data_IF_087137080920
#
_entry.id   IF_087137080920
#
_cell.length_a   1.000
_cell.length_b   1.000
_cell.length_c   1.000
_cell.angle_alpha   90.00
_cell.angle_beta   90.00
_cell.angle_gamma   90.00
#
_symmetry.space_group_name_H-M   'P 1'
#
loop_
_entity.id
_entity.type
_entity.pdbx_description
1 polymer ?
#
# COMPACT_ATOMS: atom_id res chain seq x y z
N UNK A 1 -56.77 -12.33 -70.15
CA UNK A 1 -57.31 -12.18 -68.59
C UNK A 1 -55.71 -12.63 -67.51
N UNK A 2 -55.48 -11.60 -66.67
CA UNK A 2 -56.04 -10.64 -65.99
C UNK A 2 -54.42 -9.48 -66.00
N UNK A 3 -54.50 -8.16 -66.21
CA UNK A 3 -53.62 -7.60 -65.92
C UNK A 3 -53.36 -7.22 -64.40
N UNK A 4 -52.37 -6.65 -64.06
CA UNK A 4 -51.88 -5.62 -63.11
C UNK A 4 -50.62 -5.53 -62.97
N UNK A 5 -49.79 -4.38 -63.55
CA UNK A 5 -48.77 -3.42 -63.14
C UNK A 5 -48.56 -2.56 -62.12
N UNK A 6 -47.30 -2.57 -61.56
CA UNK A 6 -46.70 -1.34 -60.75
C UNK A 6 -45.47 -1.57 -60.67
N UNK A 7 -44.15 -1.26 -61.72
CA UNK A 7 -43.81 0.32 -61.53
C UNK A 7 -42.62 0.82 -60.08
N UNK A 8 -41.53 0.61 -60.55
CA UNK A 8 -40.24 1.43 -60.60
C UNK A 8 -39.98 1.82 -58.85
N UNK A 9 -38.90 2.13 -58.26
CA UNK A 9 -37.86 2.70 -58.75
C UNK A 9 -36.19 2.81 -58.33
N UNK A 10 -35.16 2.82 -59.06
CA UNK A 10 -33.98 3.08 -59.07
C UNK A 10 -33.43 4.02 -57.92
N UNK A 11 -32.79 4.13 -57.48
CA UNK A 11 -31.04 5.02 -56.85
C UNK A 11 -30.17 4.88 -56.11
N UNK A 12 -28.89 4.64 -56.96
CA UNK A 12 -27.90 4.67 -56.49
C UNK A 12 -27.11 6.39 -55.99
N UNK A 13 -26.36 5.91 -55.05
CA UNK A 13 -25.50 7.03 -55.12
C UNK A 13 -24.79 6.55 -53.81
N UNK A 14 -23.07 6.10 -54.27
CA UNK A 14 -21.99 6.46 -53.62
C UNK A 14 -21.43 6.62 -52.13
N UNK A 15 -20.17 6.46 -51.64
CA UNK A 15 -19.93 6.45 -50.42
C UNK A 15 -19.01 7.85 -49.64
N UNK A 16 -19.57 7.94 -48.22
CA UNK A 16 -18.41 8.94 -47.71
C UNK A 16 -18.05 8.74 -46.61
N UNK A 17 -16.53 8.90 -46.78
CA UNK A 17 -15.31 8.78 -45.76
C UNK A 17 -15.56 9.27 -44.56
N UNK A 18 -16.07 8.82 -43.48
CA UNK A 18 -16.21 9.37 -42.07
C UNK A 18 -15.00 9.24 -41.56
N UNK A 19 -13.97 10.32 -41.55
CA UNK A 19 -12.72 10.70 -40.68
C UNK A 19 -13.08 10.77 -39.27
N UNK A 20 -12.92 9.97 -38.58
CA UNK A 20 -12.99 9.51 -37.09
C UNK A 20 -11.76 9.93 -36.77
N UNK A 21 -11.77 11.30 -36.04
CA UNK A 21 -10.68 11.86 -34.55
C UNK A 21 -10.34 10.43 -33.81
N UNK A 22 -9.31 10.15 -33.40
CA UNK A 22 -8.74 9.43 -32.77
C UNK A 22 -8.72 10.19 -31.38
N UNK A 23 -10.06 10.29 -30.68
CA UNK A 23 -10.11 10.71 -29.29
C UNK A 23 -9.50 9.85 -28.25
N UNK A 24 -8.23 10.06 -27.58
CA UNK A 24 -7.95 9.56 -26.13
C UNK A 24 -8.80 9.82 -25.28
N UNK A 25 -9.39 8.32 -25.40
CA UNK A 25 -10.35 7.86 -24.32
C UNK A 25 -9.79 8.00 -22.95
N UNK A 26 -9.57 8.62 -22.02
CA UNK A 26 -9.25 8.65 -20.28
C UNK A 26 -10.53 7.46 -20.04
N UNK A 27 -10.46 6.13 -20.08
CA UNK A 27 -11.14 4.92 -19.46
C UNK A 27 -10.85 5.36 -18.00
N UNK A 28 -11.58 6.58 -18.11
CA UNK A 28 -12.00 6.02 -16.00
C UNK A 28 -12.53 5.20 -15.81
N UNK A 29 -12.21 3.84 -15.73
CA UNK A 29 -12.65 2.62 -14.96
C UNK A 29 -13.08 2.68 -13.48
N UNK A 30 -13.86 3.89 -12.88
CA UNK A 30 -14.84 3.60 -11.70
C UNK A 30 -15.58 2.60 -11.63
N UNK A 31 -14.16 1.80 -10.91
CA UNK A 31 -14.27 0.75 -10.22
C UNK A 31 -13.91 1.20 -8.59
N UNK A 32 -15.67 1.82 -7.82
CA UNK A 32 -15.59 1.70 -6.86
C UNK A 32 -15.55 0.44 -5.89
N UNK A 33 -14.23 0.27 -5.95
CA UNK A 33 -13.88 -0.93 -4.46
C UNK A 33 -14.85 -0.47 -3.74
N UNK A 34 -16.11 -0.78 -3.08
CA UNK A 34 -16.69 -0.56 -2.26
C UNK A 34 -16.26 -2.20 -1.57
N UNK A 35 -15.78 -1.90 -0.40
CA UNK A 35 -15.02 -2.85 0.14
C UNK A 35 -17.01 -3.99 0.45
N UNK A 36 -16.49 -5.37 0.32
CA UNK A 36 -17.41 -6.20 0.31
C UNK A 36 -18.04 -6.43 1.41
N UNK A 37 -19.65 -5.68 1.18
CA UNK A 37 -20.58 -6.75 2.44
C UNK A 37 -20.54 -7.31 2.71
N UNK A 38 -19.83 -8.12 3.77
CA UNK A 38 -20.12 -9.50 4.38
C UNK A 38 -21.07 -10.34 4.67
N UNK A 39 -22.24 -9.47 4.63
CA UNK A 39 -23.21 -10.22 5.51
C UNK A 39 -23.25 -11.01 6.48
N UNK A 40 -23.40 -9.41 7.66
CA UNK A 40 -23.96 -9.93 9.23
C UNK A 40 -22.73 -10.34 10.16
N UNK A 41 -21.74 -10.16 9.57
CA UNK A 41 -20.52 -10.25 10.63
C UNK A 41 -20.55 -8.91 11.66
N UNK A 42 -19.89 -8.55 12.84
CA UNK A 42 -20.10 -7.43 13.84
C UNK A 42 -18.85 -6.88 13.12
N UNK A 43 -19.48 -5.54 13.07
CA UNK A 43 -18.50 -4.26 12.32
C UNK A 43 -17.23 -4.13 13.58
N UNK A 44 -16.30 -3.89 12.69
CA UNK A 44 -14.59 -4.33 13.88
C UNK A 44 -14.75 -2.93 14.43
N UNK A 45 -14.65 -3.01 15.54
CA UNK A 45 -13.94 -1.95 16.82
C UNK A 45 -12.29 -2.43 16.15
N UNK A 46 -11.71 -1.60 15.37
CA UNK A 46 -9.91 -1.24 15.78
C UNK A 46 -9.36 -2.91 15.30
N UNK A 47 -9.67 -3.69 14.83
CA UNK A 47 -9.12 -5.16 14.42
C UNK A 47 -7.58 -5.36 14.02
N UNK A 48 -6.96 -4.34 14.44
CA UNK A 48 -5.29 -4.36 14.19
C UNK A 48 -4.73 -4.90 14.91
N UNK A 49 -4.32 -6.51 15.12
CA UNK A 49 -3.07 -7.28 15.79
C UNK A 49 -1.54 -6.95 15.53
N UNK A 50 -0.91 -6.49 15.97
CA UNK A 50 0.62 -6.41 16.25
C UNK A 50 0.82 -7.51 16.29
N UNK A 51 1.75 -8.73 16.55
CA UNK A 51 1.89 -9.48 17.21
C UNK A 51 3.77 -9.46 16.71
N UNK A 52 4.58 -10.08 17.80
CA UNK A 52 6.04 -10.10 18.54
C UNK A 52 6.33 -11.30 18.99
N UNK A 53 7.99 -11.98 18.95
CA UNK A 53 8.21 -12.26 20.14
C UNK A 53 7.72 -11.61 21.83
N UNK A 54 8.25 -12.28 22.59
CA UNK A 54 8.16 -12.35 24.56
C UNK A 54 8.73 -10.45 24.19
N UNK A 55 8.06 -9.79 24.77
CA UNK A 55 8.37 -8.45 25.02
C UNK A 55 9.30 -8.24 26.16
N UNK A 56 10.92 -8.12 25.91
CA UNK A 56 12.03 -7.51 27.21
C UNK A 56 11.08 -6.64 28.72
N UNK A 57 11.55 -6.22 29.36
CA UNK A 57 10.86 -5.13 30.08
C UNK A 57 11.36 -3.70 29.31
N UNK A 58 10.61 -2.62 29.88
CA UNK A 58 10.59 -1.35 29.56
C UNK A 58 10.78 -1.51 27.88
N UNK A 59 9.91 -1.94 27.29
CA UNK A 59 9.51 -2.20 25.37
C UNK A 59 8.21 -1.40 25.47
N UNK A 60 8.83 -0.66 24.48
CA UNK A 60 7.96 0.27 23.84
C UNK A 60 7.17 -0.21 22.25
N UNK A 61 6.21 -0.33 21.77
CA UNK A 61 6.00 -0.59 20.53
C UNK A 61 5.51 0.79 19.07
N UNK A 62 6.40 1.17 18.63
CA UNK A 62 6.41 2.46 17.56
C UNK A 62 5.76 2.42 15.85
N UNK A 63 5.41 3.83 15.53
CA UNK A 63 5.81 3.58 14.04
C UNK A 63 6.45 4.92 13.49
N UNK A 64 7.04 4.61 12.75
CA UNK A 64 8.13 6.03 12.21
C UNK A 64 7.76 5.84 10.83
N UNK A 65 8.05 7.52 10.27
CA UNK A 65 8.15 7.54 9.23
C UNK A 65 8.90 7.37 7.87
N UNK A 66 10.25 6.48 8.16
CA UNK A 66 11.01 6.36 7.33
C UNK A 66 11.79 5.17 7.36
N UNK A 67 12.96 4.47 6.71
CA UNK A 67 13.65 3.36 6.44
C UNK A 67 14.94 3.98 6.85
N UNK A 68 15.13 4.96 7.15
CA UNK A 68 16.54 5.74 7.14
C UNK A 68 17.30 6.29 8.56
N UNK A 69 18.32 6.87 8.56
CA UNK A 69 18.50 7.39 10.02
C UNK A 69 17.93 8.77 10.21
N UNK A 70 17.21 9.28 9.65
CA UNK A 70 15.82 10.19 9.62
C UNK A 70 14.86 10.24 9.91
N UNK A 71 14.79 8.48 10.18
CA UNK A 71 13.02 8.15 10.93
C UNK A 71 12.70 8.41 11.84
N UNK A 72 11.48 9.31 11.65
CA UNK A 72 11.16 9.83 13.33
C UNK A 72 9.49 8.96 13.75
N UNK A 73 9.97 8.39 15.46
CA UNK A 73 9.18 8.36 15.54
C UNK A 73 7.29 9.29 15.63
N UNK A 74 6.59 8.20 15.36
CA UNK A 74 5.51 9.57 15.21
C UNK A 74 4.00 8.42 16.04
N UNK A 75 4.28 7.47 16.48
CA UNK A 75 3.62 7.02 17.53
C UNK A 75 4.44 5.99 18.19
N UNK A 76 4.16 5.94 19.96
CA UNK A 76 4.83 5.11 20.49
C UNK A 76 3.61 4.86 21.41
N UNK A 77 3.45 3.71 22.29
CA UNK A 77 3.10 2.90 23.51
C UNK A 77 3.87 2.14 24.08
N UNK A 78 3.81 1.93 25.15
CA UNK A 78 4.18 0.88 26.21
C UNK A 78 3.76 -0.23 25.99
N UNK A 79 4.79 -1.26 25.81
CA UNK A 79 4.24 -2.93 25.82
C UNK A 79 4.57 -3.24 27.66
N UNK A 80 3.75 -4.59 27.75
CA UNK A 80 4.47 -5.20 29.17
C UNK A 80 4.72 -5.92 28.74
N UNK A 81 5.73 -6.55 29.78
CA UNK A 81 6.89 -7.04 29.78
C UNK A 81 5.86 -8.63 29.44
N UNK A 82 7.20 -9.83 28.39
CA UNK A 82 6.40 -10.92 28.02
C UNK A 82 5.08 -10.92 27.35
N UNK A 83 4.49 -9.71 27.01
CA UNK A 83 3.18 -9.64 25.73
C UNK A 83 3.87 -10.22 24.53
N UNK A 84 3.01 -10.88 23.68
CA UNK A 84 3.42 -11.52 22.25
C UNK A 84 2.74 -10.46 21.21
N UNK A 85 1.32 -10.01 21.71
CA UNK A 85 0.80 -8.83 20.69
C UNK A 85 0.03 -7.55 21.64
N UNK A 86 0.22 -6.87 20.50
CA UNK A 86 -0.41 -5.23 21.16
C UNK A 86 -1.69 -5.07 19.77
N UNK A 87 -2.55 -4.32 20.93
CA UNK A 87 -3.74 -4.44 20.21
C UNK A 87 -3.68 -2.52 20.24
N UNK A 88 -3.58 -1.75 18.90
CA UNK A 88 -3.46 -0.06 19.07
C UNK A 88 -4.65 0.52 18.80
N UNK A 89 -4.58 1.50 19.42
CA UNK A 89 -5.60 2.43 19.50
C UNK A 89 -5.67 3.39 17.65
N UNK A 90 -6.79 3.23 16.91
CA UNK A 90 -6.19 3.66 15.92
C UNK A 90 -6.65 5.52 15.72
N UNK A 91 -7.34 5.74 17.28
CA UNK A 91 -7.52 7.06 17.03
C UNK A 91 -6.23 7.80 17.37
N UNK A 92 -5.01 7.32 17.74
CA UNK A 92 -3.86 8.23 17.99
C UNK A 92 -3.52 8.30 16.69
N UNK A 93 -3.37 7.52 15.81
CA UNK A 93 -3.21 7.50 14.55
C UNK A 93 -3.40 8.77 13.52
N UNK A 94 -4.83 8.88 13.79
CA UNK A 94 -5.82 9.68 12.74
C UNK A 94 -5.00 10.71 12.10
N UNK A 95 -4.44 11.91 13.34
CA UNK A 95 -3.96 12.84 13.31
C UNK A 95 -2.75 12.78 12.20
N UNK A 96 -2.35 11.72 11.83
CA UNK A 96 -1.11 11.45 11.00
C UNK A 96 -1.11 11.36 9.55
N UNK A 97 -2.12 11.05 9.05
CA UNK A 97 -2.69 12.26 7.62
C UNK A 97 -2.88 13.31 7.54
N UNK A 98 -2.51 13.91 8.33
CA UNK A 98 -1.63 15.46 7.82
C UNK A 98 -0.37 15.70 7.24
N UNK A 99 -0.19 14.28 7.42
CA UNK A 99 1.69 14.67 7.23
C UNK A 99 2.01 13.69 6.19
N UNK A 100 1.06 13.57 5.22
CA UNK A 100 1.06 12.64 3.60
C UNK A 100 1.35 13.84 3.20
N UNK A 101 2.34 13.53 2.09
CA UNK A 101 2.73 14.05 0.59
C UNK A 101 2.74 13.45 -0.36
N UNK A 102 2.61 14.58 -1.48
CA UNK A 102 2.64 13.67 -2.64
C UNK A 102 4.39 13.86 -2.91
N UNK A 103 4.35 12.46 -4.04
CA UNK A 103 5.82 12.20 -4.13
C UNK A 103 5.52 12.01 -5.65
N UNK A 104 7.10 12.56 -5.86
CA UNK A 104 7.45 12.59 -7.08
C UNK A 104 8.43 11.43 -7.52
N UNK A 105 7.79 10.68 -7.96
CA UNK A 105 8.58 9.59 -8.77
C UNK A 105 9.43 9.46 -9.48
N UNK A 106 10.70 8.21 -9.77
CA UNK A 106 11.33 8.14 -10.83
C UNK A 106 10.14 8.22 -12.63
N UNK A 107 10.80 8.92 -12.92
CA UNK A 107 9.80 9.38 -14.53
C UNK A 107 9.36 10.90 -14.55
N UNK A 108 9.10 11.70 -13.42
CA UNK A 108 8.33 12.38 -13.16
C UNK A 108 7.03 13.01 -13.09
N UNK A 109 6.58 11.43 -12.70
CA UNK A 109 5.08 11.14 -12.43
C UNK A 109 4.83 11.44 -10.87
N UNK A 110 3.58 12.37 -10.40
CA UNK A 110 3.47 12.76 -9.00
C UNK A 110 2.03 12.02 -8.55
N UNK A 111 2.74 11.05 -7.12
CA UNK A 111 1.61 10.20 -6.30
C UNK A 111 0.52 11.49 -6.07
N UNK A 112 -0.84 10.75 -5.68
CA UNK A 112 -1.81 11.27 -4.51
C UNK A 112 -1.01 11.91 -3.39
N UNK A 113 -1.39 12.10 -1.97
CA UNK A 113 -0.58 12.26 -0.99
C UNK A 113 -0.40 11.42 -0.28
N UNK A 114 0.52 10.35 0.23
CA UNK A 114 0.64 9.65 0.62
C UNK A 114 1.61 9.47 1.61
N UNK A 115 1.50 8.47 2.52
CA UNK A 115 2.36 8.42 4.15
C UNK A 115 2.64 6.88 4.35
N UNK A 116 3.89 6.82 3.84
CA UNK A 116 3.93 5.24 4.67
C UNK A 116 5.03 5.33 5.84
N UNK A 117 4.24 4.16 6.46
CA UNK A 117 4.96 3.90 8.34
C UNK A 117 5.80 2.84 8.26
N UNK A 118 6.32 2.35 9.22
CA UNK A 118 6.62 1.09 9.42
C UNK A 118 6.56 1.02 11.12
N UNK A 119 6.46 -0.29 11.69
CA UNK A 119 6.28 -0.93 13.01
C UNK A 119 7.75 -1.27 13.84
N UNK A 120 7.89 -0.77 14.44
CA UNK A 120 9.31 -0.92 15.52
C UNK A 120 9.01 -1.41 16.88
N UNK A 121 10.05 -1.72 17.11
CA UNK A 121 10.23 -1.91 19.03
C UNK A 121 11.35 -1.34 19.41
N UNK A 122 11.42 -1.08 20.70
CA UNK A 122 12.58 -0.91 21.20
C UNK A 122 12.19 -0.71 22.97
N UNK A 123 13.62 -1.21 23.35
CA UNK A 123 13.84 -1.72 24.96
C UNK A 123 14.37 -0.14 25.37
N UNK A 124 13.54 0.97 26.25
CA UNK A 124 14.19 1.55 27.10
C UNK A 124 15.12 1.33 27.98
N UNK A 125 16.60 1.47 27.85
CA UNK A 125 17.02 1.39 28.98
C UNK A 125 17.48 2.15 30.00
N UNK A 126 17.23 3.08 29.54
CA UNK A 126 18.00 4.37 30.29
C UNK A 126 16.60 5.09 30.95
N UNK A 127 15.02 4.70 30.44
CA UNK A 127 13.82 4.99 30.73
C UNK A 127 13.74 6.64 30.40
N UNK A 128 13.80 6.99 29.52
CA UNK A 128 14.06 8.54 28.79
C UNK A 128 13.01 8.14 28.12
N UNK A 129 11.99 7.31 28.28
CA UNK A 129 10.82 7.03 26.91
C UNK A 129 11.17 7.59 25.74
N UNK A 130 12.65 7.53 25.24
CA UNK A 130 12.49 7.70 23.62
C UNK A 130 13.36 6.76 23.03
N UNK A 131 13.84 6.06 21.65
CA UNK A 131 14.65 5.38 21.24
C UNK A 131 15.78 6.08 20.77
N UNK A 132 16.69 5.35 22.08
CA UNK A 132 17.90 5.76 21.61
C UNK A 132 18.96 4.58 21.15
N UNK A 133 20.61 4.45 20.54
CA UNK A 133 21.42 3.82 19.75
C UNK A 133 21.76 3.18 21.13
N UNK A 134 21.24 1.79 20.22
CA UNK A 134 21.40 0.56 21.09
C UNK A 134 20.21 0.00 21.69
N UNK A 135 19.12 0.86 21.80
CA UNK A 135 17.57 -0.12 21.66
C UNK A 135 16.84 -0.32 21.26
N UNK A 136 16.78 -0.10 19.80
CA UNK A 136 16.18 -1.06 19.14
C UNK A 136 16.02 -2.33 19.09
N UNK A 137 15.07 -3.30 19.08
CA UNK A 137 15.22 -4.48 19.01
C UNK A 137 15.01 -4.70 17.34
N UNK A 138 16.10 -5.87 17.29
CA UNK A 138 16.14 -6.36 15.66
C UNK A 138 14.52 -7.34 15.29
N UNK A 139 13.69 -6.36 14.97
CA UNK A 139 12.22 -6.51 14.96
C UNK A 139 11.93 -5.96 13.43
N UNK A 140 11.74 -6.63 12.60
CA UNK A 140 11.48 -6.40 11.48
C UNK A 140 9.99 -6.81 10.96
N UNK A 141 8.43 -5.78 10.74
CA UNK A 141 8.00 -6.25 9.67
C UNK A 141 8.42 -5.77 8.02
N UNK A 142 8.01 -6.85 7.06
CA UNK A 142 7.69 -6.10 5.88
C UNK A 142 6.80 -5.43 5.40
N UNK A 143 5.62 -5.56 5.86
CA UNK A 143 4.54 -4.65 5.87
C UNK A 143 4.65 -3.19 5.95
N UNK A 144 3.90 -2.49 5.89
CA UNK A 144 3.61 -0.92 6.15
C UNK A 144 2.24 -0.50 6.63
N UNK A 145 2.32 0.13 7.18
CA UNK A 145 0.95 0.90 7.43
C UNK A 145 1.46 2.14 6.42
N UNK A 146 0.01 2.14 5.60
CA UNK A 146 0.03 2.91 4.82
C UNK A 146 -1.07 3.88 5.05
N UNK A 147 -1.35 5.13 4.43
CA UNK A 147 -2.44 6.34 3.84
C UNK A 147 -2.21 6.86 2.99
N UNK A 148 -3.57 6.64 1.92
CA UNK A 148 -3.39 7.68 0.47
C UNK A 148 -4.50 8.41 0.53
N UNK A 149 -4.74 10.04 0.21
CA UNK A 149 -5.72 10.71 0.39
C UNK A 149 -6.57 10.19 -1.01
N UNK A 150 -6.15 9.62 -1.75
CA UNK A 150 -6.92 8.72 -3.08
C UNK A 150 -6.18 7.86 -3.49
N UNK A 151 -6.87 6.53 -3.54
CA UNK A 151 -6.51 5.27 -4.28
C UNK A 151 -5.65 5.50 -5.65
N UNK A 152 -4.87 4.86 -5.66
CA UNK A 152 -3.76 5.14 -6.62
C UNK A 152 -3.31 3.60 -6.96
N UNK A 153 -2.55 3.68 -8.65
CA UNK A 153 -1.46 2.92 -9.08
C UNK A 153 -0.48 3.55 -9.22
N UNK A 154 0.63 2.75 -8.80
CA UNK A 154 1.97 3.44 -9.33
C UNK A 154 3.21 2.29 -10.21
N UNK A 155 3.83 2.29 -11.45
CA UNK A 155 4.78 1.91 -11.56
C UNK A 155 6.06 2.67 -12.07
N UNK A 156 7.43 2.03 -11.37
CA UNK A 156 7.94 3.58 -11.85
C UNK A 156 9.41 2.36 -11.21
N UNK A 157 10.80 2.38 -12.34
CA UNK A 157 12.23 1.72 -11.68
C UNK A 157 13.19 2.63 -10.79
N UNK A 158 13.34 2.24 -10.11
CA UNK A 158 14.57 2.52 -9.16
C UNK A 158 15.90 2.67 -9.60
N UNK A 159 17.00 3.65 -9.23
CA UNK A 159 18.44 3.35 -9.93
C UNK A 159 18.99 2.10 -9.53
N UNK A 160 18.70 1.40 -8.56
CA UNK A 160 19.07 0.24 -7.57
C UNK A 160 18.66 -1.42 -8.47
N UNK A 161 18.60 -1.87 -9.52
CA UNK A 161 17.45 -2.28 -10.64
C UNK A 161 16.51 -3.05 -10.01
N UNK A 162 15.42 -2.08 -9.25
CA UNK A 162 14.40 -2.63 -8.59
C UNK A 162 13.27 -1.77 -8.95
N UNK A 163 12.12 -2.53 -10.08
CA UNK A 163 10.97 -2.36 -10.46
C UNK A 163 10.17 -1.95 -9.40
N UNK A 164 9.05 -1.09 -9.11
CA UNK A 164 8.35 -1.05 -8.18
C UNK A 164 7.11 -0.55 -8.76
N UNK A 165 5.94 -1.90 -7.71
CA UNK A 165 4.78 -1.75 -8.35
C UNK A 165 3.68 -1.45 -7.40
N UNK A 166 3.35 0.02 -6.63
CA UNK A 166 2.41 0.00 -5.99
C UNK A 166 0.79 0.20 -6.88
N UNK A 167 -0.10 -0.43 -5.60
CA UNK A 167 -1.53 -0.68 -5.66
C UNK A 167 -1.94 -0.31 -4.08
N UNK A 168 -1.89 1.53 -4.21
CA UNK A 168 -2.53 2.16 -2.70
C UNK A 168 -4.00 1.99 -2.63
N UNK A 169 -4.86 2.00 -1.64
CA UNK A 169 -6.16 1.68 -1.06
C UNK A 169 -6.41 3.44 -0.79
N UNK A 170 -7.23 4.29 -1.01
CA UNK A 170 -7.72 5.58 -0.18
C UNK A 170 -7.74 5.16 1.54
N UNK A 171 -7.41 6.34 1.96
CA UNK A 171 -7.56 5.96 3.55
C UNK A 171 -6.26 5.14 4.20
N UNK A 172 -6.26 4.99 5.50
CA UNK A 172 -5.03 3.99 6.10
C UNK A 172 -5.33 2.69 5.42
N UNK A 173 -4.58 1.85 5.55
CA UNK A 173 -4.06 0.00 4.72
C UNK A 173 -3.22 0.04 5.61
N UNK A 174 -3.40 -1.35 5.56
CA UNK A 174 -1.92 -2.45 5.58
C UNK A 174 -1.58 -2.66 3.94
N UNK A 175 -0.17 -1.69 4.01
CA UNK A 175 0.48 -2.56 2.88
C UNK A 175 1.31 -3.44 2.80
N UNK A 176 0.89 -4.70 1.86
CA UNK A 176 2.36 -5.65 2.15
C UNK A 176 2.64 -5.66 1.22
N UNK A 177 4.43 -5.75 1.41
CA UNK A 177 5.10 -5.92 0.78
C UNK A 177 6.00 -6.81 0.38
N UNK A 178 6.29 -7.51 -0.62
CA UNK A 178 6.53 -8.28 -1.34
C UNK A 178 8.01 -8.34 -2.04
N UNK A 179 9.30 -8.64 -2.02
CA UNK A 179 10.49 -8.95 -2.76
C UNK A 179 10.22 -10.13 -3.40
N UNK A 180 10.56 -9.59 -4.87
CA UNK A 180 10.84 -11.03 -6.11
C UNK A 180 12.12 -11.04 -6.28
N UNK A 181 13.23 -12.23 -6.60
CA UNK A 181 13.87 -12.42 -7.36
C UNK A 181 14.21 -12.44 -9.03
N UNK A 182 14.57 -11.67 -9.51
CA UNK A 182 15.04 -11.39 -10.72
C UNK A 182 14.38 -13.07 -11.31
N UNK A 183 13.77 -12.93 -12.57
CA UNK A 183 13.28 -13.54 -13.38
C UNK A 183 14.91 -14.27 -14.24
N UNK A 184 14.90 -15.54 -14.77
CA UNK A 184 15.88 -15.93 -15.03
C UNK A 184 16.22 -15.23 -16.34
N UNK A 185 17.63 -14.92 -16.30
CA UNK A 185 18.01 -13.56 -17.32
C UNK A 185 17.86 -12.61 -17.19
N UNK A 186 17.70 -12.22 -16.33
CA UNK A 186 17.14 -11.14 -15.92
C UNK A 186 18.05 -9.77 -14.71
N UNK A 187 18.20 -9.09 -14.35
CA UNK A 187 18.99 -8.32 -13.27
C UNK A 187 17.96 -7.53 -12.39
N UNK A 188 16.81 -7.13 -12.69
CA UNK A 188 15.75 -6.40 -12.51
C UNK A 188 14.83 -7.52 -11.32
N UNK A 189 15.24 -6.64 -9.83
CA UNK A 189 14.50 -7.39 -8.65
C UNK A 189 12.78 -6.66 -9.05
N UNK A 190 11.22 -7.11 -8.05
CA UNK A 190 10.39 -6.34 -8.50
C UNK A 190 9.90 -6.35 -7.08
N UNK A 191 9.44 -5.26 -6.28
CA UNK A 191 8.88 -4.67 -5.29
C UNK A 191 7.88 -4.33 -5.73
N UNK A 192 6.70 -5.07 -4.60
CA UNK A 192 5.63 -4.81 -4.86
C UNK A 192 4.74 -4.23 -3.48
N UNK A 193 4.05 -3.19 -3.23
CA UNK A 193 3.48 -3.02 -2.06
C UNK A 193 2.13 -2.42 -2.63
N UNK A 194 1.40 -3.80 -1.90
CA UNK A 194 -0.16 -3.85 -2.05
C UNK A 194 -0.93 -3.27 -0.74
N UNK A 195 -2.10 -2.99 -1.04
CA UNK A 195 -2.70 -2.44 0.06
C UNK A 195 -4.11 -3.69 0.53
N UNK A 196 -3.75 -4.53 1.16
CA UNK A 196 -4.90 -4.98 1.73
C UNK A 196 -6.12 -5.17 3.07
N UNK A 197 -7.22 -6.06 2.86
CA UNK A 197 -8.25 -5.87 4.03
C UNK A 197 -7.73 -6.07 5.07
N UNK A 198 -6.69 -6.89 5.49
CA UNK A 198 -6.13 -8.06 6.65
C UNK A 198 -4.98 -6.57 7.36
N UNK A 199 -5.55 -6.51 8.46
CA UNK A 199 -4.79 -5.58 9.26
C UNK A 199 -4.25 -6.07 10.45
N UNK A 200 -3.87 -7.70 10.48
CA UNK A 200 -2.71 -8.33 11.26
C UNK A 200 -1.32 -8.17 10.68
N UNK A 201 -0.72 -7.49 11.64
CA UNK A 201 1.12 -7.58 11.58
C UNK A 201 1.89 -8.26 12.50
N UNK A 202 3.02 -8.77 12.00
CA UNK A 202 4.00 -9.81 12.56
C UNK A 202 5.38 -9.27 12.80
N UNK A 203 5.84 -9.07 13.84
CA UNK A 203 7.12 -8.27 14.05
C UNK A 203 7.88 -10.02 14.28
N UNK A 204 9.09 -9.93 13.33
CA UNK A 204 9.62 -10.99 13.26
C UNK A 204 11.19 -10.48 13.42
N UNK A 205 12.20 -11.45 14.73
CA UNK A 205 13.29 -11.28 13.83
C UNK A 205 14.29 -11.60 13.06
N UNK A 206 14.76 -10.94 12.26
CA UNK A 206 15.29 -10.97 10.74
C UNK A 206 15.64 -12.50 10.64
N UNK A 207 15.47 -13.27 9.67
CA UNK A 207 15.52 -14.50 9.35
C UNK A 207 16.73 -13.98 9.15
N UNK A 208 17.94 -15.08 10.03
CA UNK A 208 19.50 -15.61 9.30
C UNK A 208 19.00 -16.12 8.04
N UNK A 209 20.07 -14.74 7.45
CA UNK A 209 20.56 -15.60 5.89
C UNK A 209 21.01 -17.03 5.58
N UNK A 210 19.99 -17.75 5.88
CA UNK A 210 20.72 -19.85 5.57
C UNK A 210 21.50 -19.16 4.23
N UNK A 211 22.63 -19.06 4.15
CA UNK A 211 23.57 -19.05 3.26
C UNK A 211 23.09 -19.31 1.64
N UNK A 212 23.02 -18.93 0.86
CA UNK A 212 23.49 -20.30 -0.80
C UNK A 212 23.51 -21.25 -0.85
#
# INVERSE_FOLDING_TARGET
MTSHTVKSQTAKLTPLLALTVLGAALVSCGQQNTAPNLGGLPPLDTGITVRFDAAPDNTYLTLSTDEDAASKVVYQKAVPTGARDFKPDLNDWKALSKDAVALTLPGGQTTPAVLFLKWGMFQDKNSNGKPDAGEWLNRMTHDRVAYADKAFQAEFDEPAAMHQVWNIASGWSRAEHYVYAPLEGKDDFRRFSRSTTFWDFTLHVETPLSSM
#
